data_IF_183342397016
#
_entry.id   IF_183342397016
#
_cell.length_a   1.000
_cell.length_b   1.000
_cell.length_c   1.000
_cell.angle_alpha   90.00
_cell.angle_beta   90.00
_cell.angle_gamma   90.00
#
_symmetry.space_group_name_H-M   'P 1'
#
loop_
_entity.id
_entity.type
_entity.pdbx_description
1 polymer ?
#
# COMPACT_ATOMS: atom_id res chain seq x y z
N UNK A 1 -25.96 15.09 22.14
CA UNK A 1 -24.93 14.49 21.86
C UNK A 1 -24.35 15.69 20.86
N UNK A 2 -23.09 15.90 20.95
CA UNK A 2 -22.39 17.36 20.03
C UNK A 2 -21.81 16.12 19.14
N UNK A 3 -22.52 15.94 17.85
CA UNK A 3 -22.35 15.40 16.57
C UNK A 3 -21.03 15.94 16.39
N UNK A 4 -20.23 15.19 15.50
CA UNK A 4 -19.30 15.65 14.39
C UNK A 4 -18.81 16.73 14.35
N UNK A 5 -17.56 16.88 14.49
CA UNK A 5 -16.89 18.42 14.06
C UNK A 5 -17.12 18.73 12.70
N UNK A 6 -17.60 19.71 12.40
CA UNK A 6 -17.42 20.08 10.91
C UNK A 6 -16.15 20.57 10.52
N UNK A 7 -16.08 19.72 8.92
CA UNK A 7 -14.21 20.55 8.24
C UNK A 7 -14.98 20.96 7.05
N UNK A 8 -15.06 22.51 7.27
CA UNK A 8 -15.57 23.33 5.95
C UNK A 8 -14.64 22.90 4.88
N UNK A 9 -13.22 22.39 4.86
CA UNK A 9 -11.92 22.42 4.14
C UNK A 9 -11.85 21.11 3.19
N UNK A 10 -13.05 20.18 3.96
CA UNK A 10 -13.41 18.81 3.23
C UNK A 10 -13.13 19.01 1.76
N UNK A 11 -12.27 18.04 1.29
CA UNK A 11 -12.42 18.06 -0.49
C UNK A 11 -13.21 16.82 -0.81
N UNK A 12 -13.68 16.35 -1.86
CA UNK A 12 -14.40 15.34 -2.40
C UNK A 12 -12.80 14.20 -2.94
N UNK A 13 -13.03 13.20 -2.31
CA UNK A 13 -12.36 11.87 -2.67
C UNK A 13 -12.26 12.26 -4.23
N UNK A 14 -11.50 11.62 -4.88
CA UNK A 14 -10.94 11.47 -6.39
C UNK A 14 -9.96 10.24 -6.44
N UNK A 15 -11.26 9.69 -7.40
CA UNK A 15 -10.14 8.25 -8.02
C UNK A 15 -9.87 8.19 -9.92
N UNK A 16 -8.87 8.53 -9.98
CA UNK A 16 -8.01 8.22 -11.49
C UNK A 16 -7.50 6.05 -11.36
N UNK A 17 -8.49 5.69 -12.47
CA UNK A 17 -8.46 4.50 -12.86
C UNK A 17 -7.47 4.73 -14.37
N UNK A 18 -6.33 3.82 -14.35
CA UNK A 18 -6.10 3.73 -16.06
C UNK A 18 -5.78 2.47 -15.85
N UNK A 19 -6.68 2.07 -17.12
CA UNK A 19 -6.62 0.00 -17.02
C UNK A 19 -5.91 -0.07 -18.74
N UNK A 20 -5.52 -1.27 -18.62
CA UNK A 20 -5.25 -1.91 -19.76
C UNK A 20 -5.45 -3.21 -19.85
N UNK A 21 -6.25 -3.82 -20.90
CA UNK A 21 -6.37 -5.10 -20.82
C UNK A 21 -6.38 -5.66 -22.50
N UNK A 22 -5.91 -6.90 -22.50
CA UNK A 22 -5.36 -7.24 -23.71
C UNK A 22 -6.32 -8.90 -23.60
N UNK A 23 -7.11 -9.70 -24.38
CA UNK A 23 -7.18 -10.19 -24.96
C UNK A 23 -7.27 -11.40 -26.08
N UNK A 24 -6.45 -12.59 -26.03
CA UNK A 24 -6.29 -12.97 -26.26
C UNK A 24 -6.27 -14.56 -26.79
N UNK A 25 -6.62 -14.98 -27.97
CA UNK A 25 -6.99 -16.20 -28.12
C UNK A 25 -6.38 -16.82 -29.17
N UNK A 26 -5.65 -18.34 -28.81
CA UNK A 26 -5.11 -18.93 -30.20
C UNK A 26 -6.12 -20.52 -30.23
N UNK A 27 -5.16 -21.01 -31.61
CA UNK A 27 -6.12 -22.51 -31.96
C UNK A 27 -7.28 -22.73 -31.62
N UNK A 28 -7.95 -21.47 -32.79
CA UNK A 28 -9.96 -21.60 -32.71
C UNK A 28 -10.29 -21.71 -31.47
N UNK A 29 -9.82 -20.61 -30.29
CA UNK A 29 -10.30 -20.74 -29.24
C UNK A 29 -10.04 -21.24 -27.95
N UNK A 30 -9.14 -22.61 -28.36
CA UNK A 30 -8.36 -23.61 -27.68
C UNK A 30 -7.74 -23.10 -26.39
N UNK A 31 -7.08 -21.91 -26.54
CA UNK A 31 -6.01 -21.35 -25.60
C UNK A 31 -6.15 -19.99 -25.36
N UNK A 32 -7.26 -19.46 -23.95
CA UNK A 32 -7.60 -18.07 -23.89
C UNK A 32 -6.89 -17.88 -22.99
N UNK A 33 -5.78 -16.39 -23.57
CA UNK A 33 -5.10 -15.76 -22.14
C UNK A 33 -6.02 -14.14 -22.44
N UNK A 34 -6.17 -14.07 -20.81
CA UNK A 34 -6.25 -12.20 -20.60
C UNK A 34 -5.62 -11.94 -19.70
N UNK A 35 -5.23 -10.64 -20.00
CA UNK A 35 -4.23 -9.66 -19.18
C UNK A 35 -4.57 -8.65 -19.04
N UNK A 36 -4.74 -8.57 -17.63
CA UNK A 36 -5.01 -7.04 -17.84
C UNK A 36 -3.65 -5.61 -16.67
N UNK A 37 -3.13 -4.84 -17.00
CA UNK A 37 -2.93 -4.13 -16.10
C UNK A 37 -3.92 -2.87 -15.81
N UNK A 38 -3.38 -2.52 -13.88
CA UNK A 38 -4.66 -1.37 -13.44
C UNK A 38 -3.32 -0.47 -12.68
N UNK A 39 -3.89 0.93 -13.14
CA UNK A 39 -2.86 1.57 -12.03
C UNK A 39 -4.27 2.56 -11.77
N UNK A 40 -4.47 2.88 -10.07
CA UNK A 40 -5.17 3.78 -9.50
C UNK A 40 -5.30 4.54 -8.55
N UNK A 41 -5.00 5.82 -8.72
CA UNK A 41 -4.51 6.61 -7.88
C UNK A 41 -5.89 7.14 -7.30
N UNK A 42 -6.10 7.32 -6.03
CA UNK A 42 -7.53 8.06 -5.07
C UNK A 42 -6.12 9.04 -4.47
N UNK A 43 -7.17 10.35 -4.67
CA UNK A 43 -6.73 11.59 -4.51
C UNK A 43 -7.69 12.56 -3.24
N UNK A 44 -7.36 12.87 -2.47
CA UNK A 44 -7.96 13.77 -1.08
C UNK A 44 -8.98 12.66 -0.48
N UNK A 45 -8.48 11.40 -0.05
CA UNK A 45 -8.69 10.23 0.37
C UNK A 45 -9.34 10.54 2.10
N UNK A 46 -10.56 10.23 1.94
CA UNK A 46 -11.03 10.90 3.53
C UNK A 46 -10.38 9.60 4.75
N UNK A 47 -10.69 10.17 5.68
CA UNK A 47 -10.08 9.61 6.83
C UNK A 47 -10.20 10.41 8.53
N UNK A 48 -10.95 9.71 9.32
CA UNK A 48 -10.45 10.70 10.73
C UNK A 48 -9.33 10.67 11.71
N UNK A 49 -8.72 12.20 11.70
CA UNK A 49 -7.74 12.77 12.45
C UNK A 49 -8.23 12.83 13.29
N UNK A 50 -7.51 11.73 14.16
CA UNK A 50 -7.46 12.00 16.15
C UNK A 50 -7.03 12.96 16.33
N UNK A 51 -8.17 13.65 17.36
CA UNK A 51 -7.98 15.05 17.98
C UNK A 51 -7.47 14.67 19.76
N UNK A 52 -6.98 15.79 20.30
CA UNK A 52 -6.94 15.72 21.54
C UNK A 52 -8.13 15.55 22.42
N UNK A 53 -7.56 14.90 23.46
CA UNK A 53 -9.33 14.58 24.18
C UNK A 53 -9.71 16.15 24.75
N UNK A 54 -8.95 17.54 24.71
CA UNK A 54 -9.11 18.41 25.10
C UNK A 54 -9.82 19.59 24.44
N UNK A 55 -9.92 18.70 23.19
CA UNK A 55 -10.98 19.49 22.43
C UNK A 55 -12.54 18.99 22.26
N UNK A 56 -12.98 17.72 23.03
CA UNK A 56 -13.85 17.74 23.46
C UNK A 56 -14.70 16.71 22.44
N UNK A 57 -13.74 16.55 21.47
CA UNK A 57 -14.18 15.74 20.14
C UNK A 57 -13.05 14.34 20.30
N UNK A 58 -13.16 12.99 19.63
CA UNK A 58 -12.05 12.41 19.49
C UNK A 58 -11.57 12.23 18.39
N UNK A 59 -12.31 12.79 16.99
CA UNK A 59 -11.50 12.66 15.79
C UNK A 59 -12.64 13.50 14.91
N UNK A 60 -11.67 14.37 13.84
CA UNK A 60 -12.66 14.90 12.83
C UNK A 60 -12.21 14.18 11.15
N UNK A 61 -12.91 14.32 10.78
CA UNK A 61 -13.15 13.91 8.96
C UNK A 61 -12.10 14.95 7.86
N UNK A 62 -11.35 13.87 7.66
CA UNK A 62 -9.92 15.25 6.93
C UNK A 62 -9.73 14.42 5.73
N UNK A 63 -8.60 15.07 4.95
CA UNK A 63 -8.25 14.49 3.58
C UNK A 63 -7.44 14.03 3.62
N UNK A 64 -6.89 12.47 3.79
CA UNK A 64 -5.56 12.03 4.60
C UNK A 64 -4.77 11.67 3.87
N UNK A 65 -4.56 12.40 2.80
CA UNK A 65 -3.11 11.58 1.47
C UNK A 65 -3.97 11.01 0.15
N UNK A 66 -2.67 11.11 -0.76
CA UNK A 66 -3.21 10.07 -1.72
C UNK A 66 -2.52 8.94 -1.57
N UNK A 67 -3.42 7.73 -2.00
CA UNK A 67 -2.92 6.47 -2.12
C UNK A 67 -2.99 5.86 -3.80
N UNK A 68 -1.91 5.03 -4.25
CA UNK A 68 -1.88 4.18 -5.27
C UNK A 68 -2.14 2.57 -5.14
N UNK A 69 -2.95 2.19 -5.83
CA UNK A 69 -3.12 0.97 -6.18
C UNK A 69 -2.39 0.60 -7.92
N UNK A 70 -1.62 -0.33 -7.89
CA UNK A 70 -1.46 -1.14 -9.70
C UNK A 70 -1.24 -2.60 -8.78
N UNK A 71 -1.50 -2.96 -10.12
CA UNK A 71 -1.40 -4.34 -10.31
C UNK A 71 -1.57 -5.02 -11.76
N UNK A 72 -1.13 -6.34 -11.20
CA UNK A 72 -1.49 -7.43 -12.53
C UNK A 72 -2.19 -8.02 -12.77
N UNK A 73 -3.10 -8.73 -13.34
CA UNK A 73 -3.74 -9.46 -13.80
C UNK A 73 -3.87 -10.41 -14.89
N UNK A 74 -3.40 -11.69 -14.84
CA UNK A 74 -3.43 -12.54 -15.73
C UNK A 74 -4.28 -14.40 -15.62
N UNK A 75 -5.11 -14.23 -16.50
CA UNK A 75 -5.71 -15.89 -16.64
C UNK A 75 -5.61 -16.50 -17.56
N UNK A 76 -5.54 -17.25 -17.81
CA UNK A 76 -5.07 -18.30 -18.50
C UNK A 76 -6.25 -19.57 -18.83
N UNK A 77 -6.94 -20.03 -19.82
CA UNK A 77 -7.81 -20.85 -20.11
C UNK A 77 -7.85 -21.58 -21.26
N UNK A 78 -7.84 -23.04 -21.00
CA UNK A 78 -7.72 -23.45 -22.64
C UNK A 78 -7.94 -24.94 -22.55
N UNK A 79 -8.93 -25.66 -23.65
CA UNK A 79 -9.01 -27.26 -23.99
C UNK A 79 -7.90 -27.32 -24.21
N UNK A 80 -7.49 -28.51 -23.13
CA UNK A 80 -6.19 -29.53 -23.67
C UNK A 80 -6.59 -30.65 -24.25
N UNK A 81 -7.74 -31.68 -23.99
CA UNK A 81 -7.81 -33.08 -24.70
C UNK A 81 -9.59 -32.64 -25.50
N UNK A 82 -9.72 -32.70 -26.60
CA UNK A 82 -11.31 -32.89 -26.96
C UNK A 82 -11.04 -34.19 -27.77
N UNK A 83 -11.73 -35.53 -27.62
CA UNK A 83 -11.98 -36.42 -28.21
C UNK A 83 -13.07 -37.16 -28.08
N UNK A 84 -14.22 -36.91 -29.21
CA UNK A 84 -15.75 -37.69 -29.15
C UNK A 84 -16.57 -36.70 -27.96
N UNK A 85 -16.75 -37.60 -26.82
CA UNK A 85 -17.82 -37.15 -25.83
C UNK A 85 -16.72 -36.35 -24.50
N UNK A 86 -15.52 -37.00 -24.53
CA UNK A 86 -14.82 -36.13 -23.67
C UNK A 86 -14.00 -34.71 -24.07
N UNK A 87 -14.28 -33.55 -22.92
CA UNK A 87 -13.92 -32.72 -23.16
C UNK A 87 -13.35 -32.59 -22.00
N UNK A 88 -11.42 -31.78 -22.09
CA UNK A 88 -11.08 -31.67 -20.47
C UNK A 88 -10.56 -29.83 -20.78
N UNK A 89 -11.16 -29.44 -19.95
CA UNK A 89 -10.69 -28.33 -19.81
C UNK A 89 -9.76 -27.57 -18.49
N UNK A 90 -8.74 -26.76 -18.35
CA UNK A 90 -7.90 -26.53 -17.78
C UNK A 90 -7.98 -24.92 -17.71
N UNK A 91 -7.81 -24.22 -16.55
CA UNK A 91 -7.84 -22.77 -16.42
C UNK A 91 -6.89 -22.46 -14.84
N UNK A 92 -6.05 -20.89 -14.84
CA UNK A 92 -5.82 -20.62 -13.61
C UNK A 92 -5.57 -19.41 -14.24
N UNK A 93 -5.23 -18.83 -12.58
CA UNK A 93 -5.47 -17.15 -12.65
C UNK A 93 -4.37 -16.90 -11.84
N UNK A 94 -3.59 -15.75 -12.16
CA UNK A 94 -2.15 -15.33 -11.39
C UNK A 94 -2.54 -13.20 -11.30
N UNK A 95 -2.76 -13.12 -9.92
CA UNK A 95 -2.45 -11.63 -9.56
C UNK A 95 -1.48 -10.80 -9.10
N UNK A 96 -1.02 -9.60 -9.21
CA UNK A 96 0.07 -9.22 -8.18
C UNK A 96 -0.79 -7.82 -8.09
N UNK A 97 -0.70 -7.39 -6.75
CA UNK A 97 -0.95 -6.39 -6.57
C UNK A 97 -0.16 -5.45 -5.51
N UNK A 98 0.06 -4.15 -5.90
CA UNK A 98 0.97 -2.75 -4.92
C UNK A 98 0.06 -1.66 -4.58
N UNK A 99 -0.12 -1.69 -3.23
CA UNK A 99 -0.04 -0.33 -2.54
C UNK A 99 0.73 0.25 -2.17
N UNK A 100 0.18 1.82 -2.64
CA UNK A 100 1.47 2.88 -2.19
C UNK A 100 1.02 4.16 -1.47
N UNK A 101 1.39 4.52 -0.67
CA UNK A 101 1.07 6.31 0.03
C UNK A 101 1.67 6.97 -0.82
N UNK A 102 0.84 7.29 -1.49
CA UNK A 102 1.54 8.62 -2.25
C UNK A 102 2.61 9.87 -1.48
N UNK A 103 1.26 10.96 -1.11
CA UNK A 103 1.40 11.60 -0.08
C UNK A 103 0.28 11.91 1.17
N UNK A 104 1.05 12.25 2.33
CA UNK A 104 0.09 12.30 3.59
C UNK A 104 0.07 13.61 4.18
N UNK A 105 -0.77 14.20 4.78
CA UNK A 105 -1.06 15.03 5.48
C UNK A 105 0.42 15.86 6.49
N UNK A 106 1.11 16.72 6.40
CA UNK A 106 1.82 16.97 6.94
C UNK A 106 2.12 17.04 8.64
N UNK A 107 2.59 16.47 9.59
CA UNK A 107 2.45 16.18 10.65
C UNK A 107 3.50 16.20 11.66
N UNK A 108 4.44 17.35 10.68
CA UNK A 108 5.87 16.97 11.37
C UNK A 108 6.97 15.68 11.77
N UNK A 109 6.18 14.79 11.25
CA UNK A 109 6.67 13.42 11.25
C UNK A 109 7.76 12.69 10.22
N UNK A 110 9.27 12.23 10.38
CA UNK A 110 9.66 12.00 9.37
C UNK A 110 8.88 11.19 8.21
N UNK A 111 8.92 11.62 6.73
CA UNK A 111 7.81 11.13 5.58
C UNK A 111 6.07 11.07 6.15
N UNK A 112 5.83 11.90 6.94
CA UNK A 112 4.72 12.19 7.30
C UNK A 112 3.74 11.26 7.93
N UNK A 113 4.60 10.03 8.51
CA UNK A 113 3.93 8.91 9.17
C UNK A 113 2.83 8.74 10.18
N UNK A 114 2.46 8.52 9.99
CA UNK A 114 0.73 8.23 10.54
C UNK A 114 0.53 6.72 11.24
N UNK A 115 0.95 6.95 12.51
CA UNK A 115 0.38 5.20 13.30
C UNK A 115 1.73 4.55 12.85
N UNK A 116 1.53 3.41 13.74
CA UNK A 116 2.45 2.22 14.02
C UNK A 116 3.04 2.28 15.18
N UNK A 117 3.84 0.97 15.61
CA UNK A 117 4.12 0.80 16.74
C UNK A 117 5.34 0.85 16.57
N UNK A 118 6.34 1.66 17.76
CA UNK A 118 7.18 1.93 17.82
C UNK A 118 8.21 1.01 18.69
N UNK A 119 9.36 -0.18 18.37
CA UNK A 119 10.11 -0.76 19.12
C UNK A 119 11.41 -0.54 19.00
N UNK A 120 11.90 -0.76 20.34
CA UNK A 120 13.49 -0.53 20.41
C UNK A 120 14.39 -1.63 20.41
N UNK A 121 14.82 -1.58 19.61
CA UNK A 121 15.77 -2.78 19.15
C UNK A 121 16.82 -3.22 20.07
N UNK A 122 17.47 -2.08 21.31
CA UNK A 122 18.11 -2.41 22.52
C UNK A 122 19.80 -1.96 21.52
N UNK A 123 19.91 -1.82 20.00
CA UNK A 123 21.00 -1.55 19.80
C UNK A 123 21.40 0.02 19.70
N UNK A 124 22.44 0.51 19.73
CA UNK A 124 22.65 1.99 19.22
C UNK A 124 23.46 2.48 18.14
N UNK A 125 22.65 3.16 17.35
CA UNK A 125 22.82 3.78 15.93
C UNK A 125 23.27 5.34 16.07
N UNK A 126 23.94 5.59 15.30
CA UNK A 126 24.42 7.17 14.40
C UNK A 126 23.46 7.99 13.92
N UNK A 127 22.95 9.08 14.75
CA UNK A 127 22.04 10.08 13.93
C UNK A 127 22.76 10.37 13.04
N UNK A 128 22.10 11.65 11.91
CA UNK A 128 22.96 11.70 11.08
C UNK A 128 23.28 13.36 11.23
N UNK A 129 23.33 13.75 12.54
CA UNK A 129 24.24 14.91 13.30
C UNK A 129 25.79 13.85 13.92
N UNK A 130 25.94 12.69 14.31
CA UNK A 130 26.17 11.91 14.55
C UNK A 130 26.72 11.27 16.27
N UNK A 131 25.33 11.33 16.77
CA UNK A 131 25.11 11.55 18.27
C UNK A 131 24.55 10.18 17.95
N UNK A 132 25.13 9.44 19.32
CA UNK A 132 24.25 7.99 19.98
C UNK A 132 23.21 7.61 20.36
N UNK A 133 22.19 7.18 19.14
CA UNK A 133 20.47 7.39 19.65
C UNK A 133 20.01 5.78 19.59
N UNK A 134 19.14 5.50 20.29
CA UNK A 134 18.45 4.01 20.23
C UNK A 134 18.33 3.65 18.96
N UNK A 135 18.42 2.75 18.10
CA UNK A 135 17.69 2.22 17.27
C UNK A 135 16.45 1.67 17.21
N UNK A 136 15.12 2.53 16.18
CA UNK A 136 13.77 2.30 16.42
C UNK A 136 13.27 1.84 15.17
N UNK A 137 12.49 0.92 15.26
CA UNK A 137 11.88 0.56 14.17
C UNK A 137 10.32 0.26 14.38
N UNK A 138 9.64 0.62 13.24
CA UNK A 138 8.52 0.74 13.07
C UNK A 138 7.63 -0.53 12.28
N UNK A 139 6.61 -0.50 13.14
CA UNK A 139 6.16 -1.29 12.76
C UNK A 139 4.38 -1.00 12.19
N UNK A 140 4.12 -1.39 11.14
CA UNK A 140 2.73 -0.82 10.61
C UNK A 140 2.72 0.52 10.58
N UNK A 141 1.87 1.23 10.40
CA UNK A 141 1.01 2.27 10.73
C UNK A 141 1.85 2.68 8.83
N UNK A 142 1.49 4.19 8.55
CA UNK A 142 1.26 4.52 6.89
C UNK A 142 2.86 5.52 6.95
N UNK A 143 3.27 5.61 5.62
CA UNK A 143 4.69 6.48 5.26
C UNK A 143 4.14 6.87 4.29
N UNK A 144 4.70 8.24 3.71
CA UNK A 144 5.00 8.54 2.25
C UNK A 144 5.72 7.74 1.35
N UNK A 145 5.49 7.14 0.34
CA UNK A 145 6.72 6.50 -0.89
C UNK A 145 6.41 5.31 -0.14
N UNK A 146 5.70 4.49 0.28
CA UNK A 146 6.20 3.02 1.03
C UNK A 146 4.69 2.18 0.95
N UNK A 147 5.06 1.48 1.18
CA UNK A 147 3.56 0.60 2.02
C UNK A 147 3.14 0.34 2.42
N UNK A 148 1.60 0.51 2.30
CA UNK A 148 1.21 0.48 3.83
C UNK A 148 1.17 -0.72 4.86
N UNK A 149 1.76 -0.60 6.25
CA UNK A 149 1.82 -1.30 7.64
C UNK A 149 3.52 -2.59 7.21
N UNK A 150 4.14 -1.64 5.99
CA UNK A 150 5.75 -1.90 5.83
C UNK A 150 6.32 -1.59 6.91
N UNK A 151 7.44 -2.55 7.62
CA UNK A 151 7.97 -2.33 8.70
C UNK A 151 8.96 -1.59 8.12
N UNK A 152 9.55 -0.39 8.82
CA UNK A 152 10.33 1.23 8.96
C UNK A 152 11.21 0.88 10.11
N UNK A 153 12.95 0.64 9.75
CA UNK A 153 13.94 1.36 10.54
C UNK A 153 14.65 2.33 10.12
N UNK A 154 15.06 2.84 11.27
CA UNK A 154 16.09 4.03 10.81
C UNK A 154 17.09 3.35 9.84
N UNK A 155 17.82 4.13 9.00
CA UNK A 155 18.48 3.46 7.76
C UNK A 155 20.06 3.98 8.96
N UNK A 156 20.61 2.93 9.33
CA UNK A 156 22.31 3.02 9.95
C UNK A 156 23.08 4.02 9.13
N UNK A 157 24.25 4.57 9.06
CA UNK A 157 24.77 5.31 9.03
C UNK A 157 26.04 4.29 8.60
N UNK A 158 26.58 3.82 9.19
CA UNK A 158 27.29 2.83 9.77
C UNK A 158 26.99 1.44 8.48
N UNK A 159 27.73 1.14 7.68
CA UNK A 159 28.02 0.29 7.21
C UNK A 159 28.95 -1.17 7.70
N UNK A 160 28.92 -1.61 8.98
CA UNK A 160 29.28 -2.99 9.30
C UNK A 160 28.01 -3.74 10.09
N UNK A 161 27.84 -4.85 8.67
CA UNK A 161 26.92 -6.26 8.51
C UNK A 161 25.04 -5.53 9.29
N UNK A 162 24.66 -5.48 8.31
CA UNK A 162 22.82 -5.74 8.74
C UNK A 162 22.71 -6.53 7.48
N UNK A 163 22.62 -7.87 7.98
CA UNK A 163 21.66 -9.00 7.16
C UNK A 163 20.73 -8.48 7.17
N UNK A 164 19.91 -7.93 6.82
CA UNK A 164 18.08 -8.11 6.38
C UNK A 164 17.70 -9.05 6.27
N UNK A 165 17.21 -9.33 7.41
CA UNK A 165 16.40 -10.61 7.64
C UNK A 165 15.39 -10.93 6.46
N UNK A 166 15.91 -11.75 5.35
CA UNK A 166 15.27 -12.43 4.34
C UNK A 166 13.96 -12.67 4.76
N UNK A 167 12.86 -12.48 3.86
CA UNK A 167 11.19 -12.20 4.09
C UNK A 167 11.55 -13.97 4.05
N UNK A 168 10.27 -14.23 5.22
CA UNK A 168 9.59 -15.28 5.42
C UNK A 168 8.10 -15.11 4.82
#
# INVERSE_FOLDING_TARGET
MIGALPNPGLKWEKTRTTEVGLDLSFFDNRLNANFTYYNRLTMDKYADLSLPTTTGFSSVKNNNGDFRNSGIEVELSGTILKIKDWTWKMGGNISYNKNKVVTLPDNGQPKNRIGGQQIYTGRKVLDEAGNQVDEVIFVGGKQERQEPGILVGYKAVSYTHLTLPTKL
#
